data_IF_268906498492
#
_entry.id   IF_268906498492
#
_cell.length_a   1.000
_cell.length_b   1.000
_cell.length_c   1.000
_cell.angle_alpha   90.00
_cell.angle_beta   90.00
_cell.angle_gamma   90.00
#
_symmetry.space_group_name_H-M   'P 1'
#
loop_
_entity.id
_entity.type
_entity.pdbx_description
1 polymer ?
#
# COMPACT_ATOMS: atom_id res chain seq x y z
N UNK A 1 8.41 -3.82 -2.24
CA UNK A 1 8.89 -4.98 -1.45
C UNK A 1 8.15 -4.38 -0.32
N UNK A 2 7.51 -5.34 0.77
CA UNK A 2 6.84 -5.08 1.83
C UNK A 2 7.99 -4.62 3.39
N UNK A 3 9.06 -5.11 2.70
CA UNK A 3 10.05 -4.87 3.96
C UNK A 3 10.65 -3.80 4.13
N UNK A 4 10.08 -2.81 2.99
CA UNK A 4 11.14 -1.25 3.41
C UNK A 4 12.27 -1.60 2.29
N UNK A 5 12.96 -2.54 2.29
CA UNK A 5 13.97 -2.54 1.35
C UNK A 5 14.37 -1.87 0.14
N UNK A 6 15.75 -1.02 0.24
CA UNK A 6 15.32 -0.14 -1.36
C UNK A 6 15.44 -1.66 -2.82
N UNK A 7 14.89 -1.09 -3.84
CA UNK A 7 14.54 -1.47 -4.81
C UNK A 7 15.96 -1.80 -6.00
N UNK A 8 16.54 -0.25 -5.43
CA UNK A 8 18.06 -0.46 -6.39
C UNK A 8 18.91 0.12 -5.72
N UNK A 9 20.18 -0.49 -5.60
CA UNK A 9 21.06 0.27 -4.66
C UNK A 9 22.55 0.75 -5.50
N UNK A 10 22.79 2.27 -5.66
CA UNK A 10 24.04 2.09 -6.74
C UNK A 10 25.02 2.72 -5.36
N UNK A 11 26.40 2.73 -6.13
CA UNK A 11 27.20 3.55 -5.90
C UNK A 11 28.18 4.04 -6.08
N UNK A 12 28.37 5.50 -5.92
CA UNK A 12 29.45 6.05 -7.13
C UNK A 12 30.81 6.67 -6.44
N UNK A 13 31.39 7.01 -7.24
CA UNK A 13 33.21 6.95 -7.20
C UNK A 13 33.76 8.08 -7.95
N UNK A 14 34.24 9.05 -7.37
CA UNK A 14 34.95 10.28 -8.58
C UNK A 14 35.70 10.37 -8.25
N UNK A 15 36.96 10.78 -8.79
CA UNK A 15 38.31 11.56 -8.47
C UNK A 15 38.17 12.76 -8.42
N UNK A 16 37.31 13.54 -8.64
CA UNK A 16 36.99 14.87 -8.83
C UNK A 16 35.56 15.49 -8.11
N UNK A 17 35.25 16.49 -7.00
CA UNK A 17 34.66 16.81 -6.73
C UNK A 17 33.27 16.64 -7.55
N UNK A 18 31.61 16.60 -7.02
CA UNK A 18 31.25 16.94 -8.66
C UNK A 18 29.67 16.70 -7.68
N UNK A 19 28.76 17.54 -7.96
CA UNK A 19 27.58 17.72 -7.03
C UNK A 19 26.78 16.56 -7.42
N UNK A 20 25.26 16.77 -6.45
CA UNK A 20 24.24 16.00 -6.77
C UNK A 20 23.69 15.82 -7.51
N UNK A 21 23.18 15.08 -8.89
CA UNK A 21 21.61 15.20 -9.31
C UNK A 21 21.29 14.26 -9.74
N UNK A 22 19.82 14.13 -9.55
CA UNK A 22 18.92 13.11 -9.88
C UNK A 22 17.35 13.73 -11.15
N UNK A 23 17.02 12.77 -11.87
CA UNK A 23 15.78 13.62 -12.71
C UNK A 23 15.12 12.03 -12.62
N UNK A 24 14.02 12.20 -12.70
CA UNK A 24 12.72 11.04 -13.03
C UNK A 24 11.56 11.36 -13.29
N UNK A 25 10.98 10.77 -13.59
CA UNK A 25 9.15 10.54 -13.54
C UNK A 25 9.14 9.71 -12.44
N UNK A 26 7.74 10.31 -11.83
CA UNK A 26 7.17 9.39 -10.92
C UNK A 26 5.40 9.65 -10.45
N UNK A 27 5.25 8.12 -10.81
CA UNK A 27 3.83 8.15 -10.32
C UNK A 27 3.30 7.14 -9.46
N UNK A 28 2.49 8.04 -8.16
CA UNK A 28 1.73 7.14 -7.22
C UNK A 28 0.59 7.53 -6.93
N UNK A 29 -0.73 6.84 -6.24
CA UNK A 29 -1.63 7.30 -5.30
C UNK A 29 -1.05 7.16 -3.83
N UNK A 30 -0.18 6.77 -3.29
CA UNK A 30 0.36 6.29 -2.02
C UNK A 30 0.81 7.70 -0.91
N UNK A 31 0.61 8.06 -0.18
CA UNK A 31 0.34 9.41 0.33
C UNK A 31 1.28 9.41 1.45
N UNK A 32 2.29 8.40 1.96
CA UNK A 32 3.74 8.43 1.70
C UNK A 32 4.42 7.14 1.64
N UNK A 33 5.88 7.62 1.76
CA UNK A 33 6.91 6.66 1.48
C UNK A 33 8.10 7.72 0.96
N UNK A 34 9.00 6.62 0.90
CA UNK A 34 10.72 6.93 0.18
C UNK A 34 11.00 7.22 -0.75
N UNK A 35 11.01 7.95 -1.77
CA UNK A 35 11.41 7.93 -3.44
C UNK A 35 12.65 7.46 -3.04
N UNK A 36 13.75 8.39 -2.93
CA UNK A 36 15.14 7.66 -2.86
C UNK A 36 15.66 8.59 -1.90
N UNK A 37 16.98 7.92 -1.04
CA UNK A 37 17.81 8.44 -0.28
C UNK A 37 19.40 8.45 -0.81
N UNK A 38 20.19 9.87 -0.67
CA UNK A 38 21.45 9.74 -1.50
C UNK A 38 22.49 10.46 -0.25
N UNK A 39 23.63 9.70 -0.13
CA UNK A 39 24.63 10.37 0.71
C UNK A 39 25.24 9.26 1.38
N UNK A 40 26.09 9.54 2.50
CA UNK A 40 27.07 8.49 3.39
C UNK A 40 26.40 7.29 4.11
N UNK A 41 26.77 7.66 5.29
CA UNK A 41 26.35 6.33 5.71
C UNK A 41 25.27 7.24 7.03
N UNK A 42 24.64 6.79 8.10
CA UNK A 42 23.69 7.64 8.76
C UNK A 42 23.98 9.06 9.43
N UNK A 43 25.05 9.07 9.97
CA UNK A 43 25.53 9.72 11.11
C UNK A 43 26.66 10.62 10.14
N UNK A 44 26.69 10.56 9.09
CA UNK A 44 26.96 11.21 7.64
C UNK A 44 26.12 12.30 7.04
N UNK A 45 26.68 12.82 6.33
CA UNK A 45 25.67 14.00 5.16
C UNK A 45 25.23 13.08 4.51
N UNK A 46 23.95 13.43 4.46
CA UNK A 46 23.04 12.52 3.76
C UNK A 46 21.54 13.36 3.25
N UNK A 47 21.05 12.79 2.25
CA UNK A 47 19.26 13.47 1.95
C UNK A 47 18.06 12.01 1.89
N UNK A 48 17.39 12.22 2.11
CA UNK A 48 16.15 11.62 1.87
C UNK A 48 15.00 12.17 1.40
N UNK A 49 14.44 11.95 0.02
CA UNK A 49 13.69 12.18 -0.70
C UNK A 49 12.24 11.31 -0.68
N UNK A 50 11.17 11.70 -0.10
CA UNK A 50 9.66 11.25 0.15
C UNK A 50 8.81 12.11 -0.15
N UNK A 51 7.83 10.88 -0.12
CA UNK A 51 6.47 11.60 -0.22
C UNK A 51 5.27 11.78 1.49
N UNK A 52 5.25 12.26 1.94
CA UNK A 52 4.40 12.66 3.02
C UNK A 52 3.14 13.73 3.16
N UNK A 53 2.05 12.91 3.55
CA UNK A 53 0.92 13.54 2.99
C UNK A 53 0.59 14.07 2.16
N UNK A 54 0.68 13.22 0.88
CA UNK A 54 0.51 13.37 -0.92
C UNK A 54 2.02 14.69 -1.21
N UNK A 55 2.62 15.06 -0.07
CA UNK A 55 3.52 16.11 -1.00
C UNK A 55 5.09 15.63 -0.64
N UNK A 56 5.88 16.53 -1.92
CA UNK A 56 7.33 16.08 -1.49
C UNK A 56 7.37 16.29 0.35
N UNK A 57 8.77 15.58 0.27
CA UNK A 57 9.32 15.95 1.62
C UNK A 57 11.01 15.44 1.81
N UNK A 58 11.24 16.73 1.55
CA UNK A 58 13.28 16.07 1.83
C UNK A 58 13.69 16.26 3.77
N UNK A 59 14.33 15.09 4.22
CA UNK A 59 14.87 14.87 4.85
C UNK A 59 16.38 15.20 4.84
N UNK A 60 17.30 16.02 5.13
CA UNK A 60 18.28 16.58 5.16
C UNK A 60 19.32 16.48 6.51
N UNK A 61 20.55 15.84 6.04
CA UNK A 61 21.93 15.90 7.33
C UNK A 61 23.04 16.49 7.06
N UNK A 62 23.95 17.29 7.19
CA UNK A 62 24.99 17.98 6.95
C UNK A 62 25.29 18.75 8.18
N UNK A 63 26.41 17.55 8.48
CA UNK A 63 27.32 17.76 9.71
C UNK A 63 26.03 17.56 11.09
N UNK A 64 26.14 18.66 12.09
CA UNK A 64 25.53 18.93 13.00
C UNK A 64 24.06 19.07 12.41
N UNK A 65 23.87 20.18 11.36
CA UNK A 65 22.81 20.32 11.34
C UNK A 65 21.80 19.55 10.15
N UNK A 66 20.45 19.00 11.17
CA UNK A 66 19.43 18.58 10.30
C UNK A 66 18.31 19.05 10.18
N UNK A 67 17.71 18.64 9.10
CA UNK A 67 16.38 19.65 8.47
C UNK A 67 15.36 18.87 7.93
N UNK A 68 13.79 19.53 8.12
CA UNK A 68 12.79 18.73 6.68
C UNK A 68 12.50 19.73 6.69
N UNK A 69 12.33 19.34 5.27
CA UNK A 69 11.34 20.67 4.40
C UNK A 69 9.76 19.68 3.55
N UNK A 70 8.54 20.57 3.72
CA UNK A 70 7.94 19.75 2.28
C UNK A 70 7.29 21.19 1.84
N UNK A 71 7.18 20.69 0.60
CA UNK A 71 6.44 21.89 0.14
C UNK A 71 6.20 21.57 -1.54
N UNK A 72 5.34 22.29 -2.13
CA UNK A 72 4.96 22.20 -3.50
C UNK A 72 3.28 21.65 -3.87
N UNK A 73 3.07 21.20 -4.60
CA UNK A 73 1.48 21.10 -5.14
C UNK A 73 1.44 19.01 -4.34
N UNK A 74 0.21 18.55 -4.59
CA UNK A 74 0.08 17.13 -4.38
C UNK A 74 0.93 16.35 -5.54
N UNK A 75 1.27 15.22 -5.09
CA UNK A 75 2.23 14.52 -6.65
C UNK A 75 1.70 13.10 -6.56
N UNK A 76 0.74 13.02 -5.43
CA UNK A 76 -0.17 11.16 -5.24
C UNK A 76 -1.23 11.19 -6.19
N UNK A 77 -1.81 12.12 -7.14
CA UNK A 77 -2.41 11.96 -8.03
C UNK A 77 -3.31 11.15 -8.99
N UNK A 78 -1.43 10.17 -8.98
CA UNK A 78 -1.74 9.07 -10.27
C UNK A 78 -1.52 9.42 -11.62
N UNK A 79 -1.03 10.44 -11.53
CA UNK A 79 -0.22 11.51 -13.20
C UNK A 79 1.31 11.33 -13.14
N UNK A 80 1.52 11.26 -13.98
CA UNK A 80 3.20 11.24 -14.04
C UNK A 80 3.82 12.79 -13.89
N UNK A 81 4.46 13.02 -12.97
CA UNK A 81 5.39 13.96 -12.60
C UNK A 81 7.11 14.03 -12.38
N UNK A 82 7.16 14.81 -13.49
CA UNK A 82 8.68 14.96 -13.49
C UNK A 82 9.35 15.51 -12.25
N UNK A 83 10.41 14.55 -11.59
CA UNK A 83 11.00 15.32 -10.23
C UNK A 83 12.36 15.42 -10.52
N UNK A 84 13.23 16.42 -10.02
CA UNK A 84 14.75 16.39 -9.79
C UNK A 84 14.95 17.52 -8.96
N UNK A 85 16.18 16.87 -8.36
CA UNK A 85 16.61 17.33 -7.02
C UNK A 85 18.37 17.55 -7.12
N UNK A 86 19.47 18.70 -7.26
CA UNK A 86 20.12 18.75 -7.45
C UNK A 86 20.67 19.89 -6.75
N UNK A 87 21.83 19.78 -6.49
CA UNK A 87 22.88 20.45 -6.00
C UNK A 87 23.47 21.14 -7.00
N UNK A 88 22.73 22.86 -6.52
CA UNK A 88 22.98 24.00 -7.62
C UNK A 88 23.60 25.33 -6.14
N UNK A 89 24.87 25.02 -6.21
CA UNK A 89 25.88 25.80 -5.63
C UNK A 89 26.10 25.72 -4.58
N UNK A 90 25.14 26.84 -3.04
CA UNK A 90 25.24 26.12 -1.94
C UNK A 90 23.74 25.80 -1.33
N UNK A 91 23.02 25.08 -2.38
CA UNK A 91 21.86 25.16 -2.01
C UNK A 91 21.56 23.67 -2.82
N UNK A 92 20.30 22.69 -2.36
CA UNK A 92 19.38 21.75 -2.68
C UNK A 92 18.33 22.43 -3.55
N UNK A 93 17.82 22.06 -4.73
CA UNK A 93 16.87 22.53 -5.33
C UNK A 93 16.16 21.50 -5.91
N UNK A 94 14.78 21.70 -5.67
CA UNK A 94 13.81 20.69 -6.02
C UNK A 94 12.56 20.85 -6.97
N UNK A 95 12.65 20.66 -7.68
CA UNK A 95 11.84 20.44 -8.96
C UNK A 95 10.29 19.66 -8.75
N UNK A 96 9.30 20.32 -9.27
CA UNK A 96 7.98 19.19 -10.29
C UNK A 96 7.67 20.00 -11.25
N UNK A 97 7.80 19.08 -12.62
CA UNK A 97 7.51 19.62 -13.61
C UNK A 97 7.93 20.62 -14.35
N UNK A 98 9.24 20.88 -13.58
CA UNK A 98 10.52 21.73 -14.33
C UNK A 98 10.07 23.28 -13.40
N UNK A 99 9.09 23.40 -12.79
CA UNK A 99 9.40 24.52 -11.68
C UNK A 99 9.89 24.05 -10.43
N UNK A 100 10.69 24.88 -9.81
CA UNK A 100 10.87 25.24 -8.50
C UNK A 100 10.45 25.15 -7.30
N UNK A 101 9.84 23.97 -5.97
CA UNK A 101 9.10 23.58 -5.50
C UNK A 101 10.22 24.41 -4.07
N UNK A 102 11.14 23.50 -3.74
CA UNK A 102 12.34 24.00 -2.40
C UNK A 102 13.51 23.98 -3.13
N UNK A 103 14.05 25.50 -1.70
CA UNK A 103 15.18 25.69 -2.33
C UNK A 103 16.03 26.20 -1.02
N UNK A 104 17.02 24.46 -0.42
CA UNK A 104 17.37 24.65 0.97
C UNK A 104 19.05 24.84 0.55
N UNK A 105 19.25 26.08 1.86
CA UNK A 105 20.84 26.36 1.69
C UNK A 105 21.45 25.26 2.74
N UNK A 106 22.83 24.90 2.02
CA UNK A 106 23.24 23.77 2.89
C UNK A 106 24.54 23.98 2.66
N UNK A 107 25.27 23.87 3.70
CA UNK A 107 26.94 23.76 3.71
C UNK A 107 27.76 22.64 3.78
N UNK A 108 28.16 22.39 2.73
CA UNK A 108 28.41 20.84 2.93
C UNK A 108 28.38 19.78 1.15
N UNK A 109 28.69 19.17 0.85
CA UNK A 109 28.50 18.49 -0.32
C UNK A 109 28.21 16.90 0.11
N UNK A 110 27.10 16.33 -0.82
CA UNK A 110 26.49 14.68 -0.13
C UNK A 110 28.35 14.15 -0.90
N UNK A 111 28.52 14.11 -1.72
CA UNK A 111 29.76 13.58 -2.06
C UNK A 111 30.82 13.55 -1.02
N UNK A 112 31.27 12.24 0.12
CA UNK A 112 31.94 12.42 0.73
C UNK A 112 33.48 11.96 0.07
N UNK A 113 34.64 12.95 1.03
CA UNK A 113 35.72 12.18 0.42
C UNK A 113 36.63 10.95 1.64
N UNK A 114 36.60 10.06 0.70
CA UNK A 114 37.70 8.89 1.65
C UNK A 114 38.56 8.43 0.82
N UNK A 115 39.64 8.50 1.74
CA UNK A 115 40.91 7.87 0.90
C UNK A 115 41.28 8.88 -0.69
N UNK A 116 41.28 9.81 -0.41
CA UNK A 116 41.14 10.55 -2.01
C UNK A 116 40.28 10.25 -3.02
N UNK A 117 38.79 9.57 -2.90
CA UNK A 117 38.32 9.28 -3.77
C UNK A 117 36.52 10.23 -3.13
N UNK A 118 36.10 10.67 -4.09
CA UNK A 118 34.77 11.03 -3.47
C UNK A 118 33.58 10.05 -3.75
N UNK A 119 32.79 9.41 -2.39
CA UNK A 119 31.52 8.51 -2.54
C UNK A 119 30.27 9.17 -2.04
N UNK A 120 29.70 8.23 -2.78
CA UNK A 120 27.84 8.48 -2.95
C UNK A 120 27.51 7.12 -2.84
N UNK A 121 26.36 7.04 -2.06
CA UNK A 121 25.65 6.03 -1.90
C UNK A 121 24.15 6.11 -2.22
N UNK A 122 23.25 6.00 -3.19
CA UNK A 122 22.06 5.97 -3.30
C UNK A 122 21.00 4.95 -3.74
N UNK A 123 19.95 4.67 -2.87
CA UNK A 123 19.17 4.09 -2.83
C UNK A 123 17.77 4.33 -3.30
N UNK A 124 17.08 3.64 -4.16
CA UNK A 124 15.62 3.68 -4.46
C UNK A 124 14.45 3.02 -3.71
N UNK A 125 13.17 3.51 -3.48
CA UNK A 125 12.26 3.08 -3.05
C UNK A 125 12.50 2.39 -1.24
N UNK A 126 13.05 3.17 -1.06
CA UNK A 126 13.87 2.65 0.82
C UNK A 126 15.02 3.41 1.34
N UNK A 127 15.43 3.15 2.68
CA UNK A 127 17.11 3.94 3.48
C UNK A 127 17.56 2.64 3.44
N UNK A 128 18.93 3.15 3.37
CA UNK A 128 19.86 1.78 3.76
C UNK A 128 20.05 2.02 5.18
N UNK A 129 19.19 2.05 6.17
CA UNK A 129 19.18 2.23 7.68
C UNK A 129 17.71 1.88 8.29
N UNK A 130 17.32 1.69 9.71
CA UNK A 130 16.25 1.32 9.71
C UNK A 130 15.37 2.59 9.96
N UNK A 131 14.17 2.58 9.97
CA UNK A 131 13.51 3.67 10.03
C UNK A 131 13.16 5.13 11.15
N UNK A 132 14.14 4.61 12.38
CA UNK A 132 13.95 5.46 13.70
C UNK A 132 15.68 5.99 12.90
N UNK A 133 15.88 5.94 11.91
CA UNK A 133 17.04 7.03 11.76
C UNK A 133 16.73 8.32 10.75
N UNK A 134 15.35 8.38 10.33
CA UNK A 134 14.89 9.43 9.48
C UNK A 134 14.71 10.26 10.33
N UNK A 135 14.61 11.76 10.17
CA UNK A 135 14.12 12.83 10.90
C UNK A 135 12.95 13.21 11.30
N UNK A 136 11.64 12.93 10.32
CA UNK A 136 10.56 12.88 10.17
C UNK A 136 10.10 11.42 9.96
N UNK A 137 9.47 10.76 10.70
CA UNK A 137 8.79 8.99 11.11
C UNK A 137 8.23 9.36 9.81
N UNK A 138 8.33 8.63 8.44
CA UNK A 138 7.68 8.19 7.29
C UNK A 138 7.54 6.70 7.23
N UNK A 139 6.60 5.98 6.99
CA UNK A 139 6.44 4.48 6.71
C UNK A 139 7.28 4.68 5.15
N UNK A 140 8.50 3.89 5.06
CA UNK A 140 9.36 3.83 3.34
C UNK A 140 8.56 3.06 2.68
N UNK A 141 7.79 2.62 2.92
CA UNK A 141 6.73 1.57 1.79
C UNK A 141 6.18 2.41 1.37
N UNK A 142 6.34 2.54 -0.79
CA UNK A 142 5.66 3.39 -1.26
C UNK A 142 5.41 2.69 -2.55
N UNK A 143 3.87 2.74 -2.73
CA UNK A 143 3.20 2.31 -3.52
C UNK A 143 3.68 3.04 -5.23
N UNK A 144 4.29 3.17 -5.78
CA UNK A 144 4.99 4.14 -6.72
C UNK A 144 5.79 3.26 -7.82
N UNK A 145 5.28 4.23 -9.00
CA UNK A 145 6.38 3.93 -10.19
C UNK A 145 7.23 4.61 -10.88
N UNK A 146 8.28 4.50 -11.02
CA UNK A 146 9.46 5.41 -12.12
C UNK A 146 9.50 4.60 -13.31
N UNK A 147 10.11 5.93 -13.96
CA UNK A 147 10.77 5.97 -15.16
C UNK A 147 11.68 6.76 -15.95
N UNK A 148 12.14 6.99 -17.02
CA UNK A 148 13.33 7.95 -17.30
C UNK A 148 14.05 8.62 -16.20
N UNK A 149 14.42 7.69 -15.18
CA UNK A 149 15.63 8.05 -14.16
C UNK A 149 17.01 8.62 -15.04
N UNK A 150 17.63 9.39 -14.55
CA UNK A 150 18.95 9.70 -14.58
C UNK A 150 19.51 10.31 -13.46
N UNK A 151 20.67 9.19 -12.92
CA UNK A 151 21.38 9.35 -11.88
C UNK A 151 22.62 10.05 -11.89
N UNK A 152 22.85 11.38 -11.74
CA UNK A 152 24.47 11.71 -11.64
C UNK A 152 24.73 12.08 -12.86
N UNK A 153 24.31 12.02 -13.73
CA UNK A 153 24.70 12.06 -15.57
C UNK A 153 25.41 10.93 -15.84
N UNK A 154 25.51 10.12 -15.52
CA UNK A 154 26.20 8.53 -15.92
C UNK A 154 24.68 7.56 -16.35
N UNK A 155 24.76 7.25 -17.69
CA UNK A 155 23.52 6.32 -18.42
C UNK A 155 24.27 4.92 -17.75
N UNK A 156 23.84 4.66 -17.00
CA UNK A 156 23.93 2.84 -16.33
C UNK A 156 22.82 2.18 -16.66
N UNK A 157 22.51 1.76 -18.35
CA UNK A 157 21.66 0.79 -18.79
C UNK A 157 21.31 -0.80 -17.81
N UNK A 158 22.15 -0.78 -16.87
CA UNK A 158 22.22 -2.50 -16.25
C UNK A 158 20.71 -1.87 -15.64
N UNK A 159 20.68 -1.31 -15.06
CA UNK A 159 19.17 -1.19 -14.11
C UNK A 159 17.79 -1.71 -15.21
N UNK A 160 18.01 -0.68 -16.38
CA UNK A 160 16.76 -1.29 -17.59
C UNK A 160 16.95 -2.61 -17.91
N UNK A 161 17.98 -2.82 -18.27
CA UNK A 161 18.66 -4.39 -18.61
C UNK A 161 17.60 -5.42 -17.33
N UNK A 162 17.96 -5.44 -16.49
CA UNK A 162 17.55 -6.28 -15.10
C UNK A 162 15.71 -5.85 -14.92
N UNK A 163 14.82 -4.96 -15.03
CA UNK A 163 13.83 -4.27 -15.51
C UNK A 163 12.96 -4.76 -16.24
N UNK A 164 13.89 -5.21 -17.79
CA UNK A 164 12.98 -6.55 -18.75
C UNK A 164 13.08 -7.41 -18.59
N UNK A 165 13.55 -8.29 -17.75
CA UNK A 165 13.30 -9.43 -17.27
C UNK A 165 12.68 -9.87 -16.17
N UNK A 166 11.98 -8.90 -15.44
CA UNK A 166 11.42 -9.05 -14.11
C UNK A 166 10.24 -8.42 -14.44
N UNK A 167 9.19 -8.72 -14.65
CA UNK A 167 8.10 -8.48 -14.96
C UNK A 167 7.36 -7.68 -13.29
N UNK A 168 8.19 -9.33 -11.85
CA UNK A 168 7.72 -7.86 -11.06
C UNK A 168 8.09 -6.94 -10.70
N UNK A 169 9.26 -6.27 -10.84
CA UNK A 169 9.98 -4.67 -11.60
C UNK A 169 9.16 -3.79 -11.70
N UNK A 170 8.48 -4.51 -12.75
CA UNK A 170 7.68 -3.34 -13.73
C UNK A 170 5.95 -3.01 -12.87
N UNK A 171 5.51 -1.76 -13.42
CA UNK A 171 4.05 -1.56 -12.88
C UNK A 171 3.12 -1.33 -14.07
N UNK A 172 1.80 -1.19 -13.64
CA UNK A 172 0.51 -1.14 -14.34
C UNK A 172 0.96 0.13 -15.46
N UNK A 173 0.32 -0.30 -16.48
CA UNK A 173 0.49 0.65 -17.05
C UNK A 173 -0.77 2.11 -17.20
N UNK A 174 -2.46 1.25 -16.59
CA UNK A 174 -2.79 2.16 -16.02
C UNK A 174 -3.94 1.10 -15.08
N UNK A 175 -3.72 2.30 -14.20
CA UNK A 175 -4.50 1.71 -12.85
C UNK A 175 -5.34 2.95 -11.98
N UNK A 176 -5.98 2.18 -11.09
CA UNK A 176 -6.74 3.49 -9.98
C UNK A 176 -5.99 2.98 -8.35
N UNK A 177 -6.43 4.35 -8.13
CA UNK A 177 -6.07 4.37 -6.08
C UNK A 177 -6.51 3.02 -5.39
N UNK A 178 -6.97 2.31 -5.66
CA UNK A 178 -7.35 1.32 -4.64
C UNK A 178 -6.59 0.01 -4.61
N UNK A 179 -6.51 -0.65 -3.40
CA UNK A 179 -5.87 -2.03 -3.29
C UNK A 179 -6.06 -3.09 -4.20
N UNK A 180 -5.09 -3.69 -4.87
CA UNK A 180 -5.41 -4.91 -5.43
C UNK A 180 -4.68 -6.10 -4.95
N UNK A 181 -5.76 -7.50 -4.85
CA UNK A 181 -5.37 -8.71 -4.46
C UNK A 181 -5.14 -9.65 -5.24
N UNK A 182 -4.08 -10.17 -6.09
CA UNK A 182 -4.09 -10.86 -6.71
C UNK A 182 -4.67 -12.51 -6.69
N UNK A 183 -4.77 -13.01 -5.61
CA UNK A 183 -5.38 -14.52 -5.30
C UNK A 183 -4.87 -15.80 -4.82
N UNK A 184 -3.97 -14.83 -4.16
CA UNK A 184 -2.95 -15.87 -3.46
C UNK A 184 -1.94 -15.33 -2.05
N UNK A 185 -2.70 -14.33 -1.52
CA UNK A 185 -2.54 -13.70 -0.24
C UNK A 185 -3.30 -12.64 0.07
N UNK A 186 -2.98 -12.14 1.37
CA UNK A 186 -4.00 -11.46 2.27
C UNK A 186 -2.99 -10.07 2.96
N UNK A 187 -3.92 -9.41 3.99
CA UNK A 187 -2.97 -8.56 4.38
C UNK A 187 -3.50 -8.93 5.83
N UNK A 188 -2.97 -8.78 6.71
CA UNK A 188 -3.71 -8.80 8.16
C UNK A 188 -3.14 -7.46 9.19
N UNK A 189 -4.05 -7.09 9.77
CA UNK A 189 -3.40 -5.72 10.60
C UNK A 189 -3.79 -6.45 12.50
N UNK A 190 -3.58 -5.92 13.08
CA UNK A 190 -3.68 -6.46 14.37
C UNK A 190 -4.52 -5.39 15.00
N UNK A 191 -5.45 -4.64 15.11
CA UNK A 191 -6.34 -3.51 15.54
C UNK A 191 -7.50 -3.87 16.74
N UNK A 192 -7.60 -3.04 17.54
CA UNK A 192 -8.61 -2.81 18.40
C UNK A 192 -9.94 -2.52 17.59
N UNK A 193 -11.13 -3.28 17.83
CA UNK A 193 -12.31 -3.27 17.34
C UNK A 193 -13.41 -2.19 17.93
N UNK A 194 -12.56 -1.32 18.88
CA UNK A 194 -13.07 -0.17 19.71
C UNK A 194 -13.62 -1.35 21.29
N UNK A 195 -14.46 -0.13 22.07
CA UNK A 195 -15.12 -0.29 23.45
C UNK A 195 -16.57 -0.67 23.41
N UNK A 196 -16.74 -0.09 21.61
CA UNK A 196 -18.39 -0.12 21.19
C UNK A 196 -18.79 -1.66 20.90
N UNK A 197 -19.88 -1.84 20.92
CA UNK A 197 -20.77 -3.19 20.93
C UNK A 197 -21.00 -3.18 19.59
N UNK A 198 -20.49 -2.62 18.68
CA UNK A 198 -20.35 -2.41 16.97
C UNK A 198 -19.59 -2.28 16.25
N UNK A 199 -19.75 -3.25 15.25
CA UNK A 199 -18.52 -3.19 14.29
C UNK A 199 -19.40 -2.88 12.81
N UNK A 200 -18.91 -2.05 12.13
CA UNK A 200 -19.02 -1.46 10.95
C UNK A 200 -18.14 -1.54 10.01
N UNK A 201 -18.13 -2.41 8.74
CA UNK A 201 -17.36 -2.94 7.60
C UNK A 201 -17.94 -2.28 6.35
N UNK A 202 -17.17 -1.35 5.76
CA UNK A 202 -17.65 -0.68 4.63
C UNK A 202 -16.11 -1.32 3.26
N UNK A 203 -16.89 -1.94 2.62
CA UNK A 203 -15.36 -2.40 1.30
C UNK A 203 -16.48 -1.60 0.33
N UNK A 204 -15.49 -1.32 -0.92
CA UNK A 204 -15.38 -0.75 -2.26
C UNK A 204 -14.89 -2.09 -2.70
N UNK A 205 -15.50 -2.82 -3.89
CA UNK A 205 -14.97 -3.84 -4.26
C UNK A 205 -15.10 -3.11 -5.77
N UNK A 206 -13.85 -4.28 -6.23
CA UNK A 206 -14.20 -4.73 -8.36
C UNK A 206 -13.63 -6.26 -8.60
N UNK A 207 -14.55 -6.94 -8.34
CA UNK A 207 -13.75 -8.50 -8.16
C UNK A 207 -13.61 -8.68 -9.69
N UNK A 208 -12.49 -9.95 -9.43
CA UNK A 208 -12.08 -10.29 -10.75
C UNK A 208 -11.70 -12.14 -10.68
N UNK A 209 -12.32 -12.44 -9.79
CA UNK A 209 -13.00 -13.91 -8.79
C UNK A 209 -14.07 -13.93 -8.98
N UNK A 210 -14.57 -15.67 -8.62
CA UNK A 210 -15.70 -15.79 -8.56
C UNK A 210 -16.67 -16.04 -7.18
N UNK A 211 -15.09 -16.51 -6.02
CA UNK A 211 -15.22 -16.21 -4.89
C UNK A 211 -14.10 -15.96 -4.23
N UNK A 212 -14.82 -15.39 -2.97
CA UNK A 212 -12.87 -14.96 -2.09
C UNK A 212 -13.66 -14.33 -1.03
N UNK A 213 -12.25 -14.01 0.27
CA UNK A 213 -12.77 -13.63 1.30
C UNK A 213 -12.35 -12.06 1.67
N UNK A 214 -13.51 -11.65 1.72
CA UNK A 214 -13.09 -10.10 1.61
C UNK A 214 -12.90 -9.43 2.46
N UNK A 215 -13.10 -10.18 3.84
CA UNK A 215 -12.80 -9.53 5.36
C UNK A 215 -12.81 -10.76 6.48
N UNK A 216 -12.51 -10.83 6.79
CA UNK A 216 -12.30 -11.67 8.10
C UNK A 216 -12.25 -11.49 9.69
N UNK A 217 -12.26 -11.38 10.77
CA UNK A 217 -12.18 -11.45 12.04
C UNK A 217 -11.17 -12.99 12.31
N UNK A 218 -10.15 -13.25 12.95
CA UNK A 218 -9.43 -14.31 13.66
C UNK A 218 -8.83 -14.45 14.26
N UNK A 219 -9.35 -15.61 15.63
CA UNK A 219 -8.46 -15.51 16.27
C UNK A 219 -8.13 -17.12 16.87
N UNK A 220 -6.97 -17.40 17.14
CA UNK A 220 -6.69 -18.76 16.78
C UNK A 220 -6.84 -19.42 15.98
N UNK A 221 -7.83 -20.64 15.82
CA UNK A 221 -7.81 -20.96 15.03
C UNK A 221 -8.91 -21.05 14.61
N UNK A 222 -10.19 -20.52 14.83
CA UNK A 222 -11.53 -19.49 14.42
C UNK A 222 -11.65 -18.51 13.44
N UNK A 223 -13.13 -18.67 12.61
CA UNK A 223 -13.00 -17.27 11.85
C UNK A 223 -14.59 -16.96 12.69
N UNK A 224 -14.62 -16.27 13.59
CA UNK A 224 -15.72 -15.44 14.35
C UNK A 224 -16.53 -14.90 13.04
N UNK A 225 -16.07 -14.50 12.13
CA UNK A 225 -16.90 -13.18 11.32
C UNK A 225 -16.17 -13.31 10.40
N UNK A 226 -16.72 -13.84 9.02
CA UNK A 226 -16.12 -13.61 7.70
C UNK A 226 -17.62 -12.44 6.66
N UNK A 227 -16.77 -11.79 5.81
CA UNK A 227 -17.70 -11.50 4.67
C UNK A 227 -17.08 -11.63 3.67
N UNK A 228 -17.77 -12.32 2.62
CA UNK A 228 -17.42 -12.64 1.37
C UNK A 228 -17.90 -13.05 0.19
N UNK A 229 -17.58 -13.09 -0.93
CA UNK A 229 -18.27 -13.26 -1.87
C UNK A 229 -18.17 -14.85 -2.66
N UNK A 230 -19.57 -15.35 -2.95
CA UNK A 230 -19.42 -16.53 -3.22
C UNK A 230 -20.25 -16.59 -4.67
N UNK A 231 -20.37 -17.25 -5.50
CA UNK A 231 -21.41 -18.43 -6.43
C UNK A 231 -22.01 -19.29 -6.22
N UNK A 232 -22.17 -19.89 -4.82
CA UNK A 232 -22.67 -20.78 -4.59
C UNK A 232 -23.31 -20.23 -2.57
N UNK A 233 -24.61 -20.70 -2.60
CA UNK A 233 -25.17 -20.61 -1.28
C UNK A 233 -25.12 -21.75 -0.68
N UNK A 234 -24.51 -21.80 0.14
CA UNK A 234 -25.03 -23.32 1.03
C UNK A 234 -25.83 -23.15 1.84
N UNK A 235 -26.52 -22.23 2.02
CA UNK A 235 -28.20 -22.51 3.11
C UNK A 235 -29.33 -22.92 1.96
N UNK A 236 -29.36 -22.06 0.99
CA UNK A 236 -30.56 -22.24 0.30
C UNK A 236 -29.89 -23.24 -1.21
N UNK A 237 -28.53 -23.79 -0.97
CA UNK A 237 -28.48 -24.60 -1.99
C UNK A 237 -28.67 -23.62 -3.67
N UNK A 238 -28.18 -22.63 -3.61
CA UNK A 238 -28.48 -21.80 -5.16
C UNK A 238 -27.70 -21.53 -5.45
N UNK A 239 -26.89 -21.53 -7.28
CA UNK A 239 -26.21 -21.13 -7.71
C UNK A 239 -26.40 -19.59 -8.06
N UNK A 240 -25.75 -18.61 -7.66
CA UNK A 240 -25.47 -17.43 -7.77
C UNK A 240 -24.66 -16.56 -7.30
N UNK A 241 -24.79 -15.02 -7.39
CA UNK A 241 -23.63 -14.70 -6.86
C UNK A 241 -24.27 -13.78 -5.82
N UNK A 242 -23.51 -14.11 -4.91
CA UNK A 242 -23.71 -13.77 -3.37
C UNK A 242 -22.72 -13.11 -2.53
N UNK A 243 -23.21 -11.48 -2.04
CA UNK A 243 -22.07 -11.18 -0.90
C UNK A 243 -22.88 -12.37 0.27
N UNK A 244 -22.25 -13.10 0.94
CA UNK A 244 -21.99 -13.60 2.70
C UNK A 244 -21.70 -13.38 3.37
N UNK A 245 -22.31 -12.91 4.79
CA UNK A 245 -21.71 -12.42 5.89
C UNK A 245 -22.01 -13.70 6.80
N UNK A 246 -21.12 -14.34 7.27
CA UNK A 246 -20.92 -15.41 8.17
C UNK A 246 -20.45 -15.46 9.70
N UNK A 247 -20.73 -15.87 10.64
CA UNK A 247 -20.48 -16.03 11.96
C UNK A 247 -20.14 -17.94 11.96
N UNK A 248 -18.47 -17.70 12.08
CA UNK A 248 -18.31 -19.05 11.83
C UNK A 248 -18.25 -19.71 10.59
N UNK A 249 -18.99 -20.93 10.66
CA UNK A 249 -19.68 -21.54 9.02
C UNK A 249 -20.79 -21.07 9.04
N UNK A 250 -21.31 -20.57 10.01
CA UNK A 250 -22.97 -20.30 10.01
C UNK A 250 -23.40 -18.74 8.93
N UNK A 251 -24.05 -18.73 7.48
CA UNK A 251 -24.54 -17.55 6.58
C UNK A 251 -25.04 -16.92 7.37
N UNK A 252 -25.24 -15.07 8.12
CA UNK A 252 -26.27 -15.07 8.91
C UNK A 252 -26.75 -13.63 8.16
N UNK A 253 -26.03 -13.16 7.06
CA UNK A 253 -27.18 -12.59 6.03
C UNK A 253 -26.58 -12.52 4.80
N UNK A 254 -27.12 -12.33 3.78
CA UNK A 254 -26.90 -12.57 2.31
C UNK A 254 -27.51 -11.91 1.46
N UNK A 255 -26.74 -11.11 0.29
CA UNK A 255 -27.23 -10.41 -0.62
C UNK A 255 -26.76 -10.81 -2.28
N UNK A 256 -27.95 -11.24 -3.23
CA UNK A 256 -27.64 -11.64 -4.49
C UNK A 256 -27.60 -10.43 -4.88
N UNK A 257 -25.83 -10.56 -5.68
CA UNK A 257 -26.41 -9.22 -6.49
C UNK A 257 -24.77 -9.79 -7.62
N UNK A 258 -25.30 -9.11 -9.37
CA UNK A 258 -24.30 -9.04 -10.18
C UNK A 258 -22.89 -8.54 -9.91
N UNK A 259 -21.94 -9.07 -9.62
CA UNK A 259 -20.37 -8.56 -9.70
C UNK A 259 -19.28 -8.92 -10.25
N UNK A 260 -19.78 -9.64 -11.17
CA UNK A 260 -19.02 -9.84 -12.47
C UNK A 260 -19.25 -8.85 -14.19
N UNK A 261 -19.37 -8.03 -13.10
CA UNK A 261 -19.96 -6.61 -14.29
C UNK A 261 -18.78 -5.71 -14.56
N UNK A 262 -17.50 -5.40 -13.83
CA UNK A 262 -16.43 -5.38 -14.05
C UNK A 262 -16.72 -3.49 -12.99
N UNK A 263 -17.63 -3.54 -12.30
CA UNK A 263 -18.57 -1.94 -12.14
C UNK A 263 -17.44 -2.25 -10.43
N UNK A 264 -17.13 -1.07 -9.71
CA UNK A 264 -17.04 -1.00 -8.39
C UNK A 264 -18.44 -1.12 -7.80
N UNK A 265 -18.13 -1.93 -6.44
CA UNK A 265 -19.95 -2.57 -5.70
C UNK A 265 -19.41 -1.83 -4.40
N UNK A 266 -20.06 -1.62 -3.57
CA UNK A 266 -20.19 -0.71 -2.48
C UNK A 266 -21.10 -1.91 -1.23
N UNK A 267 -20.12 -2.72 -0.23
CA UNK A 267 -20.39 -3.23 0.56
C UNK A 267 -20.41 -3.07 1.85
N UNK A 268 -21.64 -2.91 2.42
CA UNK A 268 -21.51 -1.84 4.17
C UNK A 268 -22.18 -3.55 4.90
N UNK A 269 -21.53 -3.79 6.01
CA UNK A 269 -21.89 -4.81 7.04
C UNK A 269 -21.50 -4.01 8.49
N UNK A 270 -22.37 -4.33 9.02
CA UNK A 270 -22.71 -3.61 10.61
C UNK A 270 -23.40 -4.55 11.42
N UNK A 271 -22.30 -5.42 12.48
CA UNK A 271 -22.79 -6.05 13.72
C UNK A 271 -22.93 -5.20 14.77
N UNK A 272 -23.92 -5.31 15.52
CA UNK A 272 -24.78 -5.18 16.67
C UNK A 272 -25.15 -5.64 17.46
N UNK A 273 -24.62 -6.22 18.55
CA UNK A 273 -25.10 -7.64 19.41
C UNK A 273 -25.45 -8.53 18.39
N UNK A 274 -26.79 -9.23 18.33
CA UNK A 274 -27.37 -10.33 18.37
C UNK A 274 -27.68 -9.81 16.30
N UNK A 275 -27.75 -8.46 16.03
CA UNK A 275 -28.03 -7.95 14.80
C UNK A 275 -27.33 -7.92 13.87
N UNK A 276 -27.51 -8.47 12.36
CA UNK A 276 -26.36 -8.55 11.17
C UNK A 276 -27.03 -8.01 10.43
N UNK A 277 -26.80 -6.40 9.70
CA UNK A 277 -27.06 -5.66 8.17
C UNK A 277 -26.10 -5.87 7.25
N UNK A 278 -26.01 -6.29 6.13
CA UNK A 278 -25.45 -6.27 5.22
C UNK A 278 -26.58 -5.46 4.18
N UNK A 279 -25.49 -4.79 3.52
CA UNK A 279 -26.49 -3.62 2.63
C UNK A 279 -25.34 -4.00 1.12
N UNK A 280 -25.95 -3.76 0.06
CA UNK A 280 -24.65 -4.22 -1.41
C UNK A 280 -25.66 -3.31 -2.19
N UNK A 281 -24.62 -1.78 -2.94
CA UNK A 281 -25.12 -0.95 -3.57
C UNK A 281 -26.20 0.36 -3.34
N UNK A 282 -26.29 0.35 -1.72
CA UNK A 282 -27.60 0.91 -1.35
C UNK A 282 -29.12 -0.02 -1.15
N UNK A 283 -28.94 -1.12 -1.60
CA UNK A 283 -29.70 -2.27 -1.12
C UNK A 283 -29.54 -3.04 0.23
N UNK A 284 -30.50 -3.40 0.73
CA UNK A 284 -30.40 -4.29 2.15
C UNK A 284 -30.11 -5.82 1.45
N UNK A 285 -29.53 -6.38 2.30
CA UNK A 285 -29.79 -8.05 1.91
C UNK A 285 -30.69 -8.76 3.06
N UNK A 286 -31.06 -10.07 2.79
CA UNK A 286 -31.59 -10.87 3.57
C UNK A 286 -31.28 -11.08 4.68
N UNK A 287 -31.25 -11.00 5.81
CA UNK A 287 -31.21 -11.13 7.22
C UNK A 287 -31.50 -12.91 7.63
N UNK A 288 -30.22 -14.05 7.75
CA UNK A 288 -30.83 -15.41 7.82
C UNK A 288 -31.67 -15.17 9.89
N UNK A 289 -32.24 -16.10 9.75
CA UNK A 289 -32.78 -16.35 10.79
C UNK A 289 -32.35 -17.63 11.69
N UNK A 290 -31.06 -17.22 12.56
CA UNK A 290 -30.54 -18.57 12.96
C UNK A 290 -31.19 -18.78 14.84
N UNK A 291 -31.05 -19.68 15.00
CA UNK A 291 -31.27 -20.03 16.43
C UNK A 291 -30.27 -20.24 17.03
N UNK A 292 -29.84 -19.95 18.36
CA UNK A 292 -28.32 -20.03 19.56
C UNK A 292 -27.31 -19.41 18.65
N UNK A 293 -27.25 -18.41 17.65
CA UNK A 293 -26.01 -17.68 17.45
C UNK A 293 -25.07 -17.46 18.90
N UNK A 294 -23.69 -17.78 19.11
CA UNK A 294 -23.28 -17.04 19.59
C UNK A 294 -22.68 -15.25 19.03
N UNK A 295 -23.01 -14.50 20.17
CA UNK A 295 -22.99 -13.20 19.30
C UNK A 295 -21.16 -12.71 19.56
N UNK A 296 -21.06 -12.01 18.70
CA UNK A 296 -19.24 -11.51 17.84
C UNK A 296 -19.15 -10.88 19.28
N UNK A 297 -18.47 -11.20 20.08
CA UNK A 297 -17.69 -10.56 21.26
C UNK A 297 -16.51 -9.67 20.85
N UNK A 298 -16.94 -8.13 20.59
CA UNK A 298 -15.35 -7.36 20.10
C UNK A 298 -15.00 -6.90 21.27
N UNK A 299 -15.01 -7.63 22.65
CA UNK A 299 -14.05 -7.16 23.76
C UNK A 299 -12.82 -8.22 23.32
N UNK A 300 -12.74 -9.13 23.04
CA UNK A 300 -11.54 -9.94 22.34
C UNK A 300 -10.59 -9.34 21.65
N UNK A 301 -9.28 -9.60 21.33
CA UNK A 301 -8.55 -9.18 20.44
C UNK A 301 -8.83 -10.35 18.87
N UNK A 302 -8.71 -9.89 18.19
CA UNK A 302 -9.05 -10.55 16.60
C UNK A 302 -8.01 -9.88 15.79
N UNK A 303 -7.45 -10.76 14.72
CA UNK A 303 -6.42 -10.55 13.94
C UNK A 303 -7.61 -9.83 12.51
N UNK A 304 -7.72 -9.10 11.79
CA UNK A 304 -8.27 -8.81 10.83
C UNK A 304 -7.54 -8.99 9.69
N UNK A 305 -8.31 -9.96 8.79
CA UNK A 305 -7.73 -10.10 7.86
C UNK A 305 -8.39 -9.91 6.47
N UNK A 306 -7.86 -9.26 5.53
CA UNK A 306 -7.94 -8.61 4.34
C UNK A 306 -7.80 -9.61 3.26
N UNK A 307 -8.60 -9.75 2.31
CA UNK A 307 -8.22 -10.45 1.07
C UNK A 307 -8.14 -12.27 1.10
N UNK A 308 -8.53 -12.84 2.24
CA UNK A 308 -7.74 -14.21 2.70
C UNK A 308 -8.13 -14.53 3.88
N UNK A 309 -7.75 -15.55 4.07
CA UNK A 309 -7.96 -16.02 5.67
C UNK A 309 -6.29 -16.56 5.73
N UNK A 310 -5.72 -17.07 7.12
CA UNK A 310 -4.52 -18.02 7.19
C UNK A 310 -4.53 -19.26 6.94
N UNK A 311 -3.79 -20.40 7.29
CA UNK A 311 -4.48 -22.11 7.12
C UNK A 311 -5.12 -21.99 8.65
N UNK A 312 -6.63 -21.81 8.60
CA UNK A 312 -7.35 -22.54 9.32
C UNK A 312 -8.17 -23.92 8.61
N UNK A 313 -8.49 -24.35 9.31
CA UNK A 313 -9.63 -25.09 9.02
C UNK A 313 -10.67 -25.06 8.15
N UNK A 314 -10.68 -25.67 7.22
CA UNK A 314 -12.06 -25.52 5.86
C UNK A 314 -13.53 -25.33 6.99
N UNK A 315 -13.55 -25.85 7.62
CA UNK A 315 -14.60 -25.94 8.07
C UNK A 315 -15.00 -24.61 9.23
N UNK A 316 -14.12 -24.02 9.63
CA UNK A 316 -14.16 -22.37 9.88
C UNK A 316 -14.94 -21.77 9.19
N UNK A 317 -15.33 -21.46 8.19
CA UNK A 317 -15.81 -20.47 7.22
C UNK A 317 -16.65 -21.75 5.96
N UNK A 318 -17.30 -21.16 5.63
CA UNK A 318 -17.77 -21.17 3.87
C UNK A 318 -17.44 -20.66 3.17
N UNK A 319 -16.30 -19.75 3.38
CA UNK A 319 -15.58 -19.24 2.28
C UNK A 319 -14.24 -19.25 2.21
N UNK A 320 -13.09 -19.63 2.17
CA UNK A 320 -11.48 -20.22 1.89
C UNK A 320 -10.55 -19.19 1.53
N UNK A 321 -11.53 -19.36 0.09
CA UNK A 321 -10.93 -19.06 -1.09
C UNK A 321 -10.40 -17.68 -0.85
N UNK A 322 -8.97 -17.03 -1.44
CA UNK A 322 -8.13 -15.96 -1.67
C UNK A 322 -8.75 -15.20 -2.91
N UNK A 323 -9.36 -13.39 -1.79
CA UNK A 323 -10.21 -13.00 -3.24
C UNK A 323 -9.38 -12.49 -4.12
N UNK A 324 -9.59 -12.55 -5.40
CA UNK A 324 -8.85 -11.44 -6.69
C UNK A 324 -9.96 -10.32 -7.35
N UNK A 325 -9.28 -8.96 -7.38
CA UNK A 325 -9.58 -7.76 -7.92
C UNK A 325 -9.17 -6.63 -6.67
N UNK A 326 -9.72 -5.48 -7.31
CA UNK A 326 -10.00 -4.18 -6.64
C UNK A 326 -10.21 -4.23 -5.12
N UNK A 327 -9.79 -3.93 -3.91
CA UNK A 327 -10.20 -3.65 -2.85
C UNK A 327 -10.10 -2.70 -2.07
N UNK A 328 -11.00 -1.57 -1.51
CA UNK A 328 -10.47 -0.94 -0.54
C UNK A 328 -11.80 -1.21 1.12
N UNK A 329 -10.74 -0.74 2.14
CA UNK A 329 -11.55 -1.55 3.58
C UNK A 329 -11.54 -0.56 4.21
N UNK A 330 -12.81 -0.08 4.61
CA UNK A 330 -13.25 0.74 6.29
C UNK A 330 -13.41 -0.04 7.37
N UNK A 331 -13.11 -0.15 8.10
CA UNK A 331 -13.36 -0.27 9.32
C UNK A 331 -13.40 0.48 10.08
N UNK A 332 -14.54 0.76 10.86
CA UNK A 332 -15.59 1.64 12.11
C UNK A 332 -15.04 3.26 11.08
N UNK A 333 -15.23 3.30 10.20
CA UNK A 333 -14.82 4.96 9.54
C UNK A 333 -13.24 4.78 9.08
N UNK A 334 -12.15 4.25 9.73
CA UNK A 334 -11.14 4.67 9.32
C UNK A 334 -10.94 3.47 8.07
N UNK A 335 -10.50 3.94 7.08
CA UNK A 335 -9.88 3.23 5.83
C UNK A 335 -8.59 2.57 6.19
N UNK A 336 -8.14 1.80 6.08
CA UNK A 336 -7.42 0.70 6.12
C UNK A 336 -5.68 0.79 5.23
N UNK A 337 -5.07 1.21 5.50
CA UNK A 337 -3.81 1.55 4.67
C UNK A 337 -3.02 -0.11 4.54
N UNK A 338 -2.82 -0.51 3.25
CA UNK A 338 -2.30 -1.98 2.89
C UNK A 338 -0.16 -1.58 4.05
N UNK A 339 0.01 -1.04 3.98
CA UNK A 339 1.24 -0.69 4.39
C UNK A 339 1.17 -0.44 5.72
N UNK A 340 0.62 -0.27 6.34
CA UNK A 340 0.23 -0.37 8.12
C UNK A 340 -0.19 -1.69 8.49
N UNK A 341 -0.15 -2.56 7.82
CA UNK A 341 -0.80 -3.91 7.95
C UNK A 341 0.48 -4.43 8.86
N UNK A 342 0.26 -5.71 9.87
CA UNK A 342 1.03 -6.04 10.76
C UNK A 342 1.85 -7.18 9.36
N UNK A 343 1.42 -7.49 8.53
CA UNK A 343 2.05 -8.40 7.49
C UNK A 343 1.06 -8.41 6.16
N UNK A 344 1.50 -7.89 5.17
CA UNK A 344 1.23 -7.97 3.73
C UNK A 344 1.78 -9.33 2.63
N UNK A 345 1.21 -9.90 1.98
CA UNK A 345 1.62 -10.77 0.93
C UNK A 345 2.25 -10.03 -0.31
N UNK A 346 3.68 -10.14 -0.34
CA UNK A 346 4.20 -9.26 -1.09
C UNK A 346 3.86 -8.66 -2.70
N UNK A 347 2.66 -9.65 -3.13
CA UNK A 347 2.11 -9.40 -4.70
C UNK A 347 0.66 -8.69 -4.29
N UNK A 348 0.54 -8.15 -3.31
CA UNK A 348 -0.67 -7.34 -2.96
C UNK A 348 -0.18 -5.80 -2.64
N UNK A 349 -0.78 -5.38 -3.60
CA UNK A 349 -0.53 -4.22 -3.84
C UNK A 349 -1.11 -2.58 -3.16
N UNK A 350 -0.84 -1.71 -2.67
CA UNK A 350 -1.47 -0.63 -1.51
C UNK A 350 -2.48 -0.25 -2.00
N UNK A 351 -1.72 0.44 -2.89
CA UNK A 351 -2.53 2.11 -3.69
C UNK A 351 -2.26 1.92 -5.05
N UNK A 352 -2.67 0.75 -5.96
CA UNK A 352 -2.70 0.47 -7.21
C UNK A 352 -3.60 -0.64 -7.49
N UNK A 353 -4.48 -0.52 -8.57
CA UNK A 353 -4.94 -1.63 -8.74
C UNK A 353 -5.20 -1.31 -10.24
N UNK A 354 -5.25 -2.33 -10.99
CA UNK A 354 -5.52 -2.11 -12.68
C UNK A 354 -6.66 -2.06 -12.59
N UNK A 355 -6.90 -0.87 -13.90
CA UNK A 355 -8.27 -1.05 -14.68
C UNK A 355 -7.98 -1.88 -15.88
N UNK A 356 -8.69 -2.68 -15.96
CA UNK A 356 -8.87 -3.49 -16.88
C UNK A 356 -10.25 -3.01 -17.56
N UNK A 357 -9.92 -2.39 -19.14
CA UNK A 357 -10.79 -2.17 -19.63
C UNK A 357 -11.67 -3.33 -20.35
N UNK A 358 -13.15 -3.01 -21.13
CA UNK A 358 -13.64 -4.48 -21.71
C UNK A 358 -12.71 -5.06 -22.86
N UNK A 359 -11.83 -4.53 -22.88
CA UNK A 359 -10.77 -4.91 -24.40
C UNK A 359 -9.53 -5.55 -23.76
N UNK A 360 -8.96 -6.28 -23.31
CA UNK A 360 -7.15 -6.76 -23.20
C UNK A 360 -7.61 -8.16 -23.48
#
# INVERSE_FOLDING_TARGET
MFSGVPVVKLRFRRLVQTGFTAEFDLRTYDSEGVIFFAGGHLNSTWIVLAIHNGKLELQLKYGAVSRVTSSGPLVNDGQWHKISVEEQGRSLVIKIDREAVMKIAVNGDLFTLKKGIHELNLTVGGVPFKEDGLLNKVNPRLDGCMKEWHWLTDEDASIQETIRHNERMQCYSTEDHSSFFPGHGFAYFNHSHGDTEVLSVQLTIRPASTMGVLFALVRQDTVPLSISFSDYHSGTKQWAEYIVVSFGNVIVASAAVQLCDWKTHTVNVTVAGNSTTLEVDGKLGLTESVEDLEPLDLSYSYSTFIGGIPDVSLASTPVSAFYTGCMDVRVNGRLLDMDEAQHKHNDVRSHSCPLVGPHQ
#
